data_IF_810141385738
#
_entry.id   IF_810141385738
#
_cell.length_a   1.000
_cell.length_b   1.000
_cell.length_c   1.000
_cell.angle_alpha   90.00
_cell.angle_beta   90.00
_cell.angle_gamma   90.00
#
_symmetry.space_group_name_H-M   'P 1'
#
loop_
_entity.id
_entity.type
_entity.pdbx_description
1 polymer ?
#
# COMPACT_ATOMS: atom_id res chain seq x y z
N UNK A 1 42.64 -1.86 30.75
CA UNK A 1 42.62 -3.69 29.98
C UNK A 1 43.56 -4.04 28.72
N UNK A 2 43.57 -2.85 27.62
CA UNK A 2 44.63 -3.47 26.22
C UNK A 2 45.78 -2.98 27.52
N UNK A 3 46.26 -2.00 27.37
CA UNK A 3 47.88 -1.98 28.12
C UNK A 3 48.23 -2.47 28.87
N UNK A 4 47.64 -3.15 29.97
CA UNK A 4 47.93 -4.35 30.52
C UNK A 4 48.46 -5.55 30.00
N UNK A 5 48.20 -6.07 28.90
CA UNK A 5 48.69 -6.41 28.40
C UNK A 5 49.94 -6.78 27.65
N UNK A 6 50.17 -5.55 27.41
CA UNK A 6 51.34 -4.71 26.66
C UNK A 6 52.57 -5.74 26.38
N UNK A 7 53.15 -5.92 27.73
CA UNK A 7 54.68 -7.08 28.04
C UNK A 7 54.56 -7.79 27.30
N UNK A 8 53.41 -8.95 27.63
CA UNK A 8 53.23 -10.10 27.39
C UNK A 8 53.12 -10.32 25.39
N UNK A 9 51.89 -9.30 24.87
CA UNK A 9 52.11 -9.17 23.55
C UNK A 9 53.56 -8.63 22.72
N UNK A 10 54.85 -7.80 23.47
CA UNK A 10 55.71 -7.37 22.86
C UNK A 10 56.90 -8.94 22.99
N UNK A 11 56.90 -9.17 24.33
CA UNK A 11 57.56 -10.67 24.79
C UNK A 11 57.19 -12.03 23.20
N UNK A 12 55.88 -12.00 23.53
CA UNK A 12 55.20 -12.66 22.48
C UNK A 12 55.55 -12.55 20.92
N UNK A 13 55.59 -11.77 20.74
CA UNK A 13 55.78 -11.16 19.15
C UNK A 13 57.53 -11.74 19.01
N UNK A 14 58.61 -11.24 19.91
CA UNK A 14 59.95 -11.09 19.67
C UNK A 14 60.00 -13.08 19.61
N UNK A 15 59.45 -13.75 20.59
CA UNK A 15 59.81 -14.88 20.56
C UNK A 15 58.88 -15.34 19.03
N UNK A 16 58.42 -15.00 18.44
CA UNK A 16 58.01 -15.24 17.08
C UNK A 16 58.45 -14.70 15.64
N UNK A 17 59.98 -14.28 16.00
CA UNK A 17 60.51 -13.65 15.55
C UNK A 17 60.43 -12.06 14.43
N UNK A 18 59.21 -11.12 15.18
CA UNK A 18 59.33 -10.11 14.78
C UNK A 18 60.26 -8.88 16.05
N UNK A 19 60.90 -7.82 15.11
CA UNK A 19 61.45 -6.68 15.76
C UNK A 19 60.90 -6.10 17.24
N UNK A 20 61.49 -5.94 18.46
CA UNK A 20 60.71 -5.20 19.20
C UNK A 20 60.68 -4.16 19.19
N UNK A 21 60.84 -3.21 18.10
CA UNK A 21 60.57 -2.12 17.47
C UNK A 21 58.87 -1.74 16.67
N UNK A 22 58.70 -3.50 15.99
CA UNK A 22 57.81 -3.85 14.78
C UNK A 22 56.79 -3.96 15.81
N UNK A 23 57.05 -4.81 17.27
CA UNK A 23 56.31 -5.21 18.09
C UNK A 23 55.61 -4.10 18.48
N UNK A 24 56.17 -3.10 19.39
CA UNK A 24 55.46 -1.62 19.97
C UNK A 24 54.69 -1.01 18.90
N UNK A 25 55.08 -0.93 17.76
CA UNK A 25 53.96 0.40 16.54
C UNK A 25 53.09 -0.65 16.45
N UNK A 26 53.14 -1.79 16.33
CA UNK A 26 51.66 -2.81 16.11
C UNK A 26 50.77 -2.57 17.15
N UNK A 27 51.36 -2.69 18.36
CA UNK A 27 50.85 -2.62 19.69
C UNK A 27 49.54 -1.13 19.53
N UNK A 28 50.63 -0.11 19.00
CA UNK A 28 50.59 1.29 19.13
C UNK A 28 49.03 1.76 18.04
N UNK A 29 49.45 0.83 17.08
CA UNK A 29 47.91 0.44 15.79
C UNK A 29 46.59 -0.38 16.68
N UNK A 30 47.03 -1.54 17.55
CA UNK A 30 45.85 -1.64 17.67
C UNK A 30 45.20 -0.72 19.17
N UNK A 31 45.63 -0.54 19.93
CA UNK A 31 45.69 0.98 21.08
C UNK A 31 44.62 2.37 20.02
N UNK A 32 45.07 2.92 18.69
CA UNK A 32 44.57 3.56 17.78
C UNK A 32 43.16 3.13 16.87
N UNK A 33 43.23 1.95 16.43
CA UNK A 33 42.14 1.12 16.19
C UNK A 33 41.40 0.11 17.00
N UNK A 34 41.79 -0.06 18.38
CA UNK A 34 40.66 0.04 19.47
C UNK A 34 39.74 0.68 19.68
N UNK A 35 40.13 1.67 19.61
CA UNK A 35 39.06 2.80 19.91
C UNK A 35 38.06 3.16 19.24
N UNK A 36 37.96 2.38 17.01
CA UNK A 36 36.86 2.74 16.29
C UNK A 36 36.53 0.80 15.83
N UNK A 37 37.22 0.01 16.44
CA UNK A 37 37.09 -1.71 16.35
C UNK A 37 35.45 -1.77 16.35
N UNK A 38 34.85 -2.21 15.01
CA UNK A 38 33.67 -2.76 15.30
C UNK A 38 33.59 -4.46 15.17
N UNK A 39 32.59 -4.96 15.92
CA UNK A 39 32.35 -6.06 15.59
C UNK A 39 32.04 -6.88 13.61
N UNK A 40 32.96 -7.32 13.50
CA UNK A 40 32.75 -7.84 12.33
C UNK A 40 31.22 -8.71 11.79
N UNK A 41 30.88 -9.40 12.76
CA UNK A 41 30.07 -10.44 13.16
C UNK A 41 28.45 -9.92 12.61
N UNK A 42 28.55 -8.62 13.56
CA UNK A 42 27.46 -8.11 13.68
C UNK A 42 27.26 -7.31 12.31
N UNK A 43 28.02 -6.70 11.88
CA UNK A 43 28.05 -6.16 10.62
C UNK A 43 28.13 -6.94 8.87
N UNK A 44 28.50 -8.00 9.43
CA UNK A 44 28.41 -9.07 8.30
C UNK A 44 26.49 -9.54 7.84
N UNK A 45 26.10 -9.79 8.96
CA UNK A 45 24.61 -10.12 9.26
C UNK A 45 24.29 -8.59 8.81
N UNK A 46 24.74 -7.62 8.87
CA UNK A 46 23.87 -6.61 8.39
C UNK A 46 23.87 -6.45 6.84
N UNK A 47 25.28 -6.30 6.46
CA UNK A 47 25.59 -6.19 5.15
C UNK A 47 25.16 -7.11 4.53
N UNK A 48 24.59 -8.23 4.52
CA UNK A 48 23.60 -8.91 3.69
C UNK A 48 22.23 -8.75 3.57
N UNK A 49 21.69 -8.43 4.55
CA UNK A 49 20.51 -7.58 4.16
C UNK A 49 20.56 -6.70 3.25
N UNK A 50 21.37 -5.66 3.67
CA UNK A 50 21.63 -4.59 2.80
C UNK A 50 21.70 -4.97 1.61
N UNK A 51 22.58 -5.59 1.26
CA UNK A 51 22.95 -6.51 -0.27
C UNK A 51 21.22 -7.28 -1.06
N UNK A 52 20.75 -8.03 -0.21
CA UNK A 52 19.47 -8.69 -0.33
C UNK A 52 18.28 -7.36 -1.17
N UNK A 53 18.19 -6.59 0.07
CA UNK A 53 17.63 -5.57 -0.28
C UNK A 53 17.30 -4.84 -1.79
N UNK A 54 18.91 -4.53 -1.61
CA UNK A 54 20.03 -4.00 -3.10
C UNK A 54 19.50 -4.89 -4.56
N UNK A 55 19.52 -6.32 -4.14
CA UNK A 55 19.47 -6.86 -5.11
C UNK A 55 18.35 -7.08 -5.32
N UNK A 56 16.92 -7.11 -4.68
CA UNK A 56 15.81 -6.98 -4.88
C UNK A 56 15.93 -5.90 -5.65
N UNK A 57 15.92 -4.51 -5.06
CA UNK A 57 15.30 -3.59 -5.53
C UNK A 57 16.17 -3.23 -7.00
N UNK A 58 16.67 -3.69 -7.24
CA UNK A 58 17.85 -3.95 -8.73
C UNK A 58 17.12 -4.72 -9.45
N UNK A 59 17.02 -5.90 -9.50
CA UNK A 59 15.92 -6.70 -9.69
C UNK A 59 14.18 -7.43 -10.55
N UNK A 60 13.70 -6.84 -8.99
CA UNK A 60 12.26 -6.80 -8.91
C UNK A 60 11.94 -5.17 -8.32
N UNK A 61 12.07 -4.19 -9.27
CA UNK A 61 12.19 -2.97 -8.83
C UNK A 61 10.64 -2.50 -8.43
N UNK A 62 9.24 -3.06 -9.18
CA UNK A 62 7.98 -2.82 -9.25
C UNK A 62 7.62 -3.98 -7.89
N UNK A 63 8.03 -5.20 -7.64
CA UNK A 63 7.49 -5.99 -6.50
C UNK A 63 8.35 -5.37 -5.56
N UNK A 64 9.64 -5.08 -5.44
CA UNK A 64 10.41 -3.90 -3.62
C UNK A 64 9.49 -3.23 -3.91
N UNK A 65 9.26 -2.26 -4.99
CA UNK A 65 8.46 -0.70 -4.12
C UNK A 65 6.56 -1.37 -3.80
N UNK A 66 6.27 -1.85 -4.65
CA UNK A 66 4.98 -2.20 -3.78
C UNK A 66 5.01 -2.74 -2.63
N UNK A 67 5.83 -3.82 -1.84
CA UNK A 67 6.00 -4.32 -0.92
C UNK A 67 6.32 -3.18 0.01
N UNK A 68 7.32 -2.20 0.01
CA UNK A 68 8.13 -0.99 0.83
C UNK A 68 6.29 -0.25 0.80
N UNK A 69 6.16 0.52 -0.14
CA UNK A 69 4.32 0.81 0.39
C UNK A 69 3.53 0.09 1.29
N UNK A 70 3.53 -1.09 0.95
CA UNK A 70 2.70 -1.81 1.89
C UNK A 70 3.03 -1.91 3.27
N UNK A 71 4.27 -2.29 3.22
CA UNK A 71 4.96 -2.10 4.74
C UNK A 71 4.63 -0.53 5.55
N UNK A 72 4.79 0.33 4.50
CA UNK A 72 4.74 1.18 5.27
C UNK A 72 3.37 2.70 5.22
N UNK A 73 2.21 1.83 4.47
CA UNK A 73 0.89 2.20 5.01
C UNK A 73 0.42 2.81 5.36
N UNK A 74 0.62 2.70 6.59
CA UNK A 74 0.00 3.49 7.97
C UNK A 74 0.78 4.56 8.18
N UNK A 75 1.84 5.29 7.17
CA UNK A 75 2.83 6.24 7.38
C UNK A 75 3.03 6.92 6.26
N UNK A 76 1.77 8.36 6.14
CA UNK A 76 1.33 9.06 4.97
C UNK A 76 2.91 9.86 4.33
N UNK A 77 4.20 9.91 5.19
CA UNK A 77 5.28 11.08 5.26
C UNK A 77 6.03 9.97 4.57
N UNK A 78 6.05 8.70 4.85
CA UNK A 78 6.76 7.63 4.02
C UNK A 78 6.31 6.97 2.78
N UNK A 79 5.07 7.01 2.79
CA UNK A 79 4.39 6.48 1.43
C UNK A 79 4.48 7.34 0.74
N UNK A 80 4.31 8.83 0.80
CA UNK A 80 4.72 10.28 0.03
C UNK A 80 6.57 9.92 -0.46
N UNK A 81 7.22 9.66 0.25
CA UNK A 81 8.87 9.62 -0.02
C UNK A 81 8.72 8.63 -1.44
N UNK A 82 8.10 7.34 -0.90
CA UNK A 82 8.10 6.07 -1.51
C UNK A 82 7.62 5.98 -3.03
N UNK A 83 6.54 6.89 -2.93
CA UNK A 83 5.98 6.91 -4.41
C UNK A 83 6.70 8.01 -5.23
N UNK A 84 7.10 9.08 -4.72
CA UNK A 84 8.08 9.98 -5.38
C UNK A 84 9.27 9.17 -5.86
N UNK A 85 9.95 8.30 -4.99
CA UNK A 85 10.64 7.39 -5.58
C UNK A 85 10.80 6.14 -6.27
N UNK A 86 9.72 5.90 -6.60
CA UNK A 86 8.45 4.61 -7.63
C UNK A 86 8.39 5.85 -9.20
N UNK A 87 8.32 6.69 -8.77
CA UNK A 87 8.17 8.07 -9.73
C UNK A 87 9.65 7.68 -10.61
N UNK A 88 10.59 8.34 -9.32
CA UNK A 88 11.75 8.46 -9.64
C UNK A 88 12.43 7.22 -10.65
N UNK A 89 12.22 6.52 -10.01
CA UNK A 89 13.06 4.68 -10.61
C UNK A 89 11.88 4.80 -12.34
N UNK A 90 11.13 5.47 -12.61
CA UNK A 90 10.47 4.81 -13.59
C UNK A 90 9.14 4.28 -13.61
N UNK A 91 9.13 3.52 -12.53
CA UNK A 91 7.58 3.29 -12.36
C UNK A 91 6.41 3.78 -12.08
N UNK A 92 5.44 3.40 -13.31
CA UNK A 92 4.07 3.72 -13.36
C UNK A 92 3.44 3.64 -11.62
N UNK A 93 2.86 4.10 -10.88
CA UNK A 93 1.67 4.34 -9.77
C UNK A 93 0.48 4.70 -10.32
N UNK A 94 -0.34 3.58 -10.56
CA UNK A 94 -1.50 3.90 -11.04
C UNK A 94 -2.40 4.26 -9.73
N UNK A 95 -3.90 5.33 -9.75
CA UNK A 95 -4.74 5.38 -8.59
C UNK A 95 -5.60 4.12 -8.21
N UNK A 96 -5.74 3.99 -7.02
CA UNK A 96 -6.63 2.81 -6.80
C UNK A 96 -8.40 2.92 -7.51
N UNK A 97 -8.54 1.46 -7.58
CA UNK A 97 -9.31 1.53 -8.26
C UNK A 97 -10.42 0.19 -7.90
N UNK A 98 -11.96 0.24 -7.14
CA UNK A 98 -12.48 -0.67 -7.01
C UNK A 98 -12.55 -1.85 -7.01
N UNK A 99 -12.55 -2.18 -8.57
CA UNK A 99 -12.59 -3.52 -9.31
C UNK A 99 -11.00 -3.42 -9.62
N UNK A 100 -10.20 -3.40 -9.50
CA UNK A 100 -8.74 -3.79 -9.94
C UNK A 100 -7.73 -3.93 -8.83
N UNK A 101 -7.83 -3.04 -7.92
CA UNK A 101 -7.20 -2.95 -6.82
C UNK A 101 -7.06 -4.25 -5.30
N UNK A 102 -6.08 -4.62 -5.17
CA UNK A 102 -6.41 -5.39 -3.92
C UNK A 102 -6.27 -4.03 -2.51
N UNK A 103 -6.15 -4.87 -1.19
CA UNK A 103 -6.09 -4.54 0.23
C UNK A 103 -4.97 -3.55 -0.04
N UNK A 104 -3.18 -4.41 -0.59
CA UNK A 104 -2.10 -3.89 -0.49
C UNK A 104 -1.99 -3.84 -1.93
N UNK A 105 -0.26 -2.68 -2.16
CA UNK A 105 -0.26 -2.11 -3.21
C UNK A 105 0.19 -3.75 -4.10
N UNK A 106 -0.37 -3.64 -5.77
CA UNK A 106 -0.65 -5.03 -6.41
C UNK A 106 0.79 -4.26 -7.77
N UNK A 107 1.46 -5.18 -8.52
CA UNK A 107 1.78 -5.16 -9.45
C UNK A 107 0.81 -5.22 -10.29
N UNK A 108 0.72 -5.06 -11.15
CA UNK A 108 0.08 -4.92 -12.67
C UNK A 108 0.76 -5.13 -13.71
N UNK A 109 1.54 -4.55 -14.08
CA UNK A 109 2.65 -5.09 -14.84
C UNK A 109 4.10 -4.97 -14.67
N UNK A 110 4.95 -5.12 -15.48
CA UNK A 110 6.41 -5.32 -15.29
C UNK A 110 7.05 -3.92 -14.31
N UNK A 111 6.30 -2.82 -14.95
CA UNK A 111 6.82 -1.45 -14.32
C UNK A 111 5.57 -0.82 -13.71
N UNK A 112 4.68 -1.20 -13.30
CA UNK A 112 3.39 -0.19 -13.25
C UNK A 112 2.69 -1.37 -11.64
N UNK A 113 2.50 0.01 -10.95
CA UNK A 113 1.69 -0.69 -9.66
C UNK A 113 0.62 0.19 -9.19
N UNK A 114 -0.64 -0.65 -8.69
CA UNK A 114 -1.60 -0.04 -8.53
C UNK A 114 -1.86 -0.03 -7.10
N UNK A 115 -1.96 1.36 -6.91
CA UNK A 115 -2.10 1.49 -4.83
C UNK A 115 -3.70 0.49 -4.65
N UNK A 116 -3.04 0.23 -3.12
CA UNK A 116 -3.74 -0.43 -2.36
C UNK A 116 -5.06 0.26 -1.76
N UNK A 117 -6.34 -0.32 -1.80
CA UNK A 117 -7.24 -0.06 -1.18
C UNK A 117 -7.11 0.41 0.53
N UNK A 118 -6.33 0.27 0.98
CA UNK A 118 -5.89 -0.10 1.89
C UNK A 118 -5.38 1.34 2.41
N UNK A 119 -4.19 1.81 1.64
CA UNK A 119 -3.62 3.26 1.61
C UNK A 119 -4.57 4.33 1.30
N UNK A 120 -5.61 4.33 0.97
CA UNK A 120 -6.64 5.21 0.92
C UNK A 120 -7.05 5.99 2.34
N UNK A 121 -6.34 6.96 2.39
CA UNK A 121 -6.72 7.89 3.91
C UNK A 121 -8.65 7.52 4.26
N UNK A 122 -8.86 7.48 5.09
CA UNK A 122 -9.97 6.92 6.39
C UNK A 122 -10.67 5.89 5.49
N UNK A 123 -9.90 4.75 5.11
CA UNK A 123 -10.53 3.49 4.77
C UNK A 123 -9.96 2.52 5.11
N UNK A 124 -10.42 1.85 6.25
CA UNK A 124 -10.11 0.80 7.10
C UNK A 124 -10.21 -0.19 6.81
N UNK A 125 -9.69 -1.54 7.51
CA UNK A 125 -8.88 -2.38 6.77
C UNK A 125 -9.91 -3.60 6.42
N UNK A 126 -11.29 -3.28 7.52
CA UNK A 126 -12.25 -3.88 7.56
C UNK A 126 -13.44 -3.80 6.61
N UNK A 127 -13.47 -1.76 6.30
CA UNK A 127 -14.03 -1.80 5.26
C UNK A 127 -13.20 -2.23 3.98
N UNK A 128 -12.57 -2.19 3.04
CA UNK A 128 -11.32 -3.11 2.41
C UNK A 128 -11.84 -4.58 2.21
N UNK A 129 -11.97 -5.07 3.08
CA UNK A 129 -12.65 -6.76 3.27
C UNK A 129 -14.42 -6.67 2.94
N UNK A 130 -14.64 -5.70 3.29
CA UNK A 130 -16.07 -6.11 2.53
C UNK A 130 -16.44 -5.52 1.16
N UNK A 131 -15.37 -4.51 0.79
CA UNK A 131 -15.70 -4.03 -0.79
C UNK A 131 -15.09 -5.22 -1.46
N UNK A 132 -14.01 -5.88 -1.15
CA UNK A 132 -13.29 -7.15 -1.93
C UNK A 132 -14.40 -8.14 -1.64
N UNK A 133 -14.91 -8.69 -0.41
CA UNK A 133 -16.19 -9.71 -0.60
C UNK A 133 -17.22 -9.21 -1.48
N UNK A 134 -17.89 -7.95 -1.00
CA UNK A 134 -18.60 -7.60 -2.01
C UNK A 134 -17.96 -7.76 -3.81
N UNK A 135 -17.30 -7.73 -4.47
CA UNK A 135 -16.47 -7.57 -5.43
C UNK A 135 -16.80 -9.08 -6.11
N UNK A 136 -15.80 -9.57 -5.50
CA UNK A 136 -16.08 -11.08 -5.07
C UNK A 136 -17.82 -11.69 -5.79
N UNK A 137 -18.52 -11.37 -4.85
CA UNK A 137 -19.74 -11.67 -5.00
C UNK A 137 -20.54 -11.42 -6.27
N UNK A 138 -20.16 -10.15 -6.56
CA UNK A 138 -20.54 -9.67 -7.82
C UNK A 138 -20.24 -9.69 -9.09
N UNK A 139 -18.98 -10.41 -9.30
CA UNK A 139 -17.84 -10.55 -10.47
C UNK A 139 -17.51 -8.75 -10.63
N UNK A 140 -17.66 -7.99 -10.07
CA UNK A 140 -17.64 -5.99 -9.87
C UNK A 140 -18.23 -5.52 -9.79
N UNK A 141 -18.45 -4.39 -9.94
CA UNK A 141 -19.01 -3.22 -9.94
C UNK A 141 -19.20 -2.87 -11.15
N UNK A 142 -20.49 -2.18 -12.03
CA UNK A 142 -20.80 -1.30 -13.10
C UNK A 142 -21.60 -0.32 -12.66
N UNK A 143 -21.86 0.55 -11.60
CA UNK A 143 -22.39 1.35 -10.99
C UNK A 143 -22.04 2.02 -10.07
N UNK A 144 -22.30 2.94 -9.08
CA UNK A 144 -22.21 3.42 -8.07
C UNK A 144 -23.48 2.95 -6.90
N UNK A 145 -24.48 2.58 -7.82
CA UNK A 145 -25.85 1.76 -7.06
C UNK A 145 -25.44 0.30 -6.79
N UNK A 146 -25.04 -0.27 -7.77
CA UNK A 146 -24.60 -1.72 -7.72
C UNK A 146 -23.24 -2.32 -6.37
N UNK A 147 -22.45 -0.59 -6.26
CA UNK A 147 -21.49 -0.98 -5.48
C UNK A 147 -22.33 -0.76 -3.68
N UNK A 148 -22.62 0.43 -3.64
CA UNK A 148 -24.00 0.60 -2.71
C UNK A 148 -25.01 -0.45 -2.15
N UNK A 149 -25.29 -0.98 -3.66
CA UNK A 149 -25.87 -2.45 -3.03
C UNK A 149 -25.51 -3.74 -2.24
N UNK A 150 -24.23 -3.90 -2.84
CA UNK A 150 -23.36 -4.93 -2.71
C UNK A 150 -22.73 -4.58 -0.78
N UNK A 151 -21.97 -3.64 -1.27
CA UNK A 151 -21.36 -3.11 0.58
C UNK A 151 -22.27 -3.34 1.67
N UNK A 152 -21.30 -3.80 2.81
CA UNK A 152 -21.96 -4.03 4.27
C UNK A 152 -22.03 -2.20 4.42
N UNK A 153 -23.15 -1.53 4.43
CA UNK A 153 -23.01 -0.12 4.92
C UNK A 153 -22.65 0.26 6.21
N UNK A 154 -22.27 -0.80 7.55
CA UNK A 154 -22.06 -0.78 8.32
C UNK A 154 -20.29 -0.88 8.66
N UNK A 155 -19.92 -1.51 7.22
CA UNK A 155 -18.25 -1.41 7.24
C UNK A 155 -17.75 -0.20 6.73
N UNK A 156 -18.81 -0.10 5.33
CA UNK A 156 -18.38 0.94 4.50
C UNK A 156 -19.38 2.00 4.38
N UNK A 157 -18.64 3.17 5.52
CA UNK A 157 -19.82 4.44 5.77
C UNK A 157 -20.17 5.37 4.65
N UNK A 158 -20.43 6.45 5.04
CA UNK A 158 -20.77 7.82 3.47
C UNK A 158 -19.22 7.89 3.24
N UNK A 159 -18.33 7.95 4.73
CA UNK A 159 -17.01 9.17 4.61
C UNK A 159 -15.99 7.87 3.99
N UNK A 160 -15.80 6.48 3.76
CA UNK A 160 -15.35 5.86 3.25
C UNK A 160 -15.39 6.04 1.40
N UNK A 161 -16.36 6.06 0.90
CA UNK A 161 -17.22 6.33 -0.33
C UNK A 161 -16.57 7.56 -0.37
N UNK A 162 -17.13 8.49 -0.07
CA UNK A 162 -16.48 9.79 -0.48
C UNK A 162 -15.04 9.81 -0.69
N UNK A 163 -13.64 9.11 0.37
CA UNK A 163 -12.75 8.70 0.13
C UNK A 163 -12.12 8.49 -1.19
N UNK A 164 -12.99 7.43 -1.40
CA UNK A 164 -12.79 6.32 -2.67
C UNK A 164 -13.16 7.02 -3.96
N UNK A 165 -13.96 8.65 -3.45
CA UNK A 165 -14.50 8.68 -5.06
C UNK A 165 -13.79 9.71 -5.20
N UNK A 166 -13.06 10.55 -4.12
CA UNK A 166 -12.19 11.85 -4.11
C UNK A 166 -10.82 11.07 -4.77
N UNK A 167 -10.24 10.12 -4.26
CA UNK A 167 -8.95 9.75 -4.59
C UNK A 167 -9.72 8.48 -6.13
N UNK A 168 -10.59 8.94 -6.59
CA UNK A 168 -10.53 8.26 -8.26
C UNK A 168 -10.96 6.91 -8.20
N UNK A 169 -10.81 6.03 -7.09
CA UNK A 169 -11.04 4.93 -6.85
C UNK A 169 -12.50 3.96 -7.91
N UNK A 170 -13.20 5.40 -8.42
CA UNK A 170 -14.65 4.67 -9.25
C UNK A 170 -14.42 5.31 -10.53
N UNK A 171 -13.13 5.74 -11.34
CA UNK A 171 -12.75 6.55 -12.54
C UNK A 171 -12.89 5.40 -13.24
N UNK A 172 -12.73 4.04 -13.00
CA UNK A 172 -13.56 2.64 -14.12
C UNK A 172 -14.94 2.69 -14.34
N UNK A 173 -15.64 3.10 -13.68
CA UNK A 173 -17.05 3.33 -13.79
C UNK A 173 -17.16 4.38 -15.06
N UNK A 174 -16.26 5.04 -15.64
CA UNK A 174 -16.69 5.87 -16.55
C UNK A 174 -17.73 7.21 -16.63
N UNK A 175 -17.67 7.66 -14.39
CA UNK A 175 -18.78 8.52 -14.19
C UNK A 175 -17.61 9.96 -13.70
N UNK A 176 -17.78 10.67 -13.75
CA UNK A 176 -17.27 12.32 -12.91
C UNK A 176 -17.58 12.25 -11.68
N UNK A 177 -16.71 12.35 -10.91
CA UNK A 177 -16.30 12.32 -9.66
C UNK A 177 -17.26 13.22 -8.97
N UNK A 178 -17.74 14.47 -9.78
CA UNK A 178 -18.54 15.34 -9.23
C UNK A 178 -19.96 14.48 -9.19
N UNK A 179 -20.10 13.88 -10.77
CA UNK A 179 -21.55 13.13 -10.78
C UNK A 179 -21.70 12.56 -9.55
N UNK A 180 -20.70 10.97 -8.76
CA UNK A 180 -20.65 10.35 -7.79
C UNK A 180 -20.62 10.78 -6.69
N UNK A 181 -20.34 11.78 -6.25
CA UNK A 181 -20.39 12.29 -5.02
C UNK A 181 -21.96 13.36 -5.14
N UNK A 182 -21.92 13.85 -5.87
CA UNK A 182 -23.94 14.34 -6.16
C UNK A 182 -24.77 13.07 -5.88
N UNK A 183 -24.52 11.54 -6.31
CA UNK A 183 -25.46 11.26 -6.30
C UNK A 183 -25.32 10.05 -5.19
N UNK A 184 -23.82 10.38 -4.45
CA UNK A 184 -23.71 9.18 -3.26
C UNK A 184 -25.13 9.02 -2.12
N UNK A 185 -25.93 10.27 -1.48
CA UNK A 185 -26.57 10.18 -0.14
C UNK A 185 -27.99 8.96 -0.92
N UNK A 186 -28.35 9.63 -2.69
CA UNK A 186 -29.24 8.75 -3.21
C UNK A 186 -28.88 7.46 -3.11
N UNK A 187 -27.93 7.17 -3.99
CA UNK A 187 -27.31 5.46 -4.11
C UNK A 187 -26.78 4.58 -2.94
N UNK A 188 -26.49 5.52 -1.65
CA UNK A 188 -26.43 5.01 0.06
C UNK A 188 -28.04 4.44 0.22
N UNK A 189 -29.13 4.96 0.13
CA UNK A 189 -30.67 5.07 0.74
C UNK A 189 -30.83 3.80 -0.38
N UNK A 190 -30.50 4.37 -1.57
CA UNK A 190 -31.55 2.80 -2.24
C UNK A 190 -31.09 1.61 -2.22
N UNK A 191 -29.19 1.76 -1.57
CA UNK A 191 -28.28 0.09 -1.07
C UNK A 191 -29.48 -0.51 0.41
N UNK A 192 -29.04 0.35 1.06
CA UNK A 192 -29.58 0.12 2.33
C UNK A 192 -31.33 -0.68 2.58
N UNK A 193 -32.00 0.67 1.54
CA UNK A 193 -33.72 -0.41 1.36
C UNK A 193 -33.05 -2.05 0.74
N UNK A 194 -32.67 -2.32 -0.43
CA UNK A 194 -32.65 -3.25 -1.10
C UNK A 194 -31.67 -4.21 0.42
N UNK A 195 -31.12 -3.59 0.63
CA UNK A 195 -30.48 -4.73 1.83
C UNK A 195 -31.36 -5.12 3.26
N UNK A 196 -31.90 -4.06 3.27
CA UNK A 196 -33.17 -4.36 4.08
C UNK A 196 -34.14 -5.31 3.57
N UNK A 197 -34.74 -5.29 2.19
CA UNK A 197 -35.68 -5.83 1.85
C UNK A 197 -35.47 -7.58 1.37
N UNK A 198 -34.01 -7.49 1.05
CA UNK A 198 -32.84 -9.17 1.55
C UNK A 198 -32.79 -9.63 2.34
N UNK A 199 -32.64 -9.12 3.77
CA UNK A 199 -33.01 -8.95 5.29
C UNK A 199 -34.35 -9.73 5.88
N UNK A 200 -35.15 -9.00 5.23
CA UNK A 200 -36.57 -9.59 5.55
C UNK A 200 -37.58 -10.17 4.85
N UNK A 201 -36.33 -10.92 3.51
CA UNK A 201 -37.27 -11.66 3.02
C UNK A 201 -38.11 -11.19 1.83
N UNK A 202 -38.44 -10.48 1.71
CA UNK A 202 -39.67 -10.09 0.79
C UNK A 202 -39.03 -9.71 -0.78
N UNK A 203 -38.06 -10.06 -0.84
CA UNK A 203 -37.66 -10.24 -2.49
C UNK A 203 -38.12 -11.26 -3.46
N UNK A 204 -38.72 -12.22 -2.64
CA UNK A 204 -39.07 -13.63 -3.31
C UNK A 204 -40.66 -13.36 -4.07
N UNK A 205 -41.20 -12.22 -3.72
CA UNK A 205 -42.52 -12.76 -4.30
C UNK A 205 -42.61 -11.56 -5.49
N UNK A 206 -41.94 -10.69 -5.69
CA UNK A 206 -41.53 -9.85 -7.04
C UNK A 206 -40.84 -10.53 -8.38
N UNK A 207 -39.82 -10.69 -7.35
CA UNK A 207 -38.50 -11.02 -8.39
C UNK A 207 -38.82 -12.88 -9.14
N UNK A 208 -39.73 -13.49 -8.50
CA UNK A 208 -40.00 -14.53 -9.38
C UNK A 208 -41.21 -14.28 -10.46
N UNK A 209 -41.71 -13.24 -10.54
CA UNK A 209 -42.61 -13.29 -10.51
C UNK A 209 -41.94 -12.37 -12.75
N UNK A 210 -40.76 -12.08 -12.21
CA UNK A 210 -40.00 -11.21 -13.27
C UNK A 210 -38.80 -12.68 -14.03
N UNK A 211 -39.28 -13.62 -13.89
CA UNK A 211 -38.68 -14.77 -14.86
C UNK A 211 -38.56 -14.12 -16.39
N UNK A 212 -37.67 -13.49 -16.91
CA UNK A 212 -37.55 -12.27 -18.01
C UNK A 212 -36.63 -11.09 -17.85
N UNK A 213 -35.39 -11.88 -17.54
CA UNK A 213 -34.04 -10.80 -18.49
C UNK A 213 -33.81 -9.83 -17.95
N UNK A 214 -34.23 -8.65 -17.25
CA UNK A 214 -34.43 -7.45 -17.59
C UNK A 214 -33.36 -7.12 -16.11
N UNK A 215 -32.02 -6.77 -16.20
CA UNK A 215 -30.89 -6.19 -15.29
C UNK A 215 -31.66 -4.97 -15.25
N UNK A 216 -32.55 -4.43 -14.40
CA UNK A 216 -32.98 -3.23 -14.29
C UNK A 216 -31.61 -1.96 -14.43
N UNK A 217 -31.62 -1.21 -15.28
CA UNK A 217 -30.64 -0.45 -15.52
C UNK A 217 -30.37 0.67 -14.38
N UNK A 218 -28.67 0.85 -14.11
CA UNK A 218 -29.11 1.63 -12.95
C UNK A 218 -29.01 3.21 -13.01
N UNK A 219 -29.49 3.83 -11.98
CA UNK A 219 -30.42 4.82 -11.80
C UNK A 219 -29.19 5.99 -12.95
N UNK A 220 -29.62 7.01 -13.30
CA UNK A 220 -29.04 7.70 -14.25
C UNK A 220 -28.27 8.78 -13.23
N UNK A 221 -26.82 9.11 -13.61
CA UNK A 221 -26.22 10.04 -12.76
C UNK A 221 -26.67 11.42 -12.96
N UNK A 222 -26.49 12.29 -12.26
CA UNK A 222 -27.18 13.65 -11.80
C UNK A 222 -25.83 13.96 -13.05
N UNK A 223 -26.67 14.78 -14.42
CA UNK A 223 -25.73 15.73 -15.12
C UNK A 223 -24.80 16.88 -14.47
N UNK A 224 -24.18 16.93 -13.84
CA UNK A 224 -23.13 17.65 -12.91
C UNK A 224 -22.09 18.17 -14.31
N UNK A 225 -21.62 19.46 -14.12
CA UNK A 225 -19.70 19.83 -14.72
C UNK A 225 -18.69 18.66 -13.58
N UNK A 226 -17.69 18.52 -14.13
CA UNK A 226 -16.79 18.02 -13.64
C UNK A 226 -16.25 19.20 -12.45
N UNK A 227 -15.74 18.69 -11.58
CA UNK A 227 -14.63 19.83 -10.57
C UNK A 227 -13.89 20.45 -11.47
N UNK A 228 -13.23 21.83 -11.25
CA UNK A 228 -11.74 21.95 -11.86
C UNK A 228 -10.40 21.18 -11.94
N UNK A 229 -9.27 21.27 -12.58
CA UNK A 229 -8.26 20.37 -11.95
C UNK A 229 -7.35 20.90 -10.58
N UNK A 230 -7.58 21.91 -10.29
CA UNK A 230 -6.84 22.09 -8.92
C UNK A 230 -7.55 21.87 -7.63
N UNK A 231 -9.18 21.34 -8.20
CA UNK A 231 -9.97 20.40 -6.79
C UNK A 231 -9.65 19.16 -7.10
N UNK A 232 -9.84 18.86 -7.84
CA UNK A 232 -9.36 17.27 -8.19
C UNK A 232 -8.05 16.74 -7.54
N UNK A 233 -7.20 17.72 -8.08
CA UNK A 233 -5.98 17.37 -7.24
C UNK A 233 -5.86 17.91 -5.51
N UNK A 234 -6.63 18.50 -5.24
CA UNK A 234 -6.45 18.79 -3.68
C UNK A 234 -7.64 17.72 -3.07
N UNK A 235 -8.23 16.71 -4.33
CA UNK A 235 -8.89 15.61 -3.18
C UNK A 235 -7.89 14.12 -2.99
N UNK A 236 -7.12 14.11 -4.44
CA UNK A 236 -5.51 13.36 -4.18
C UNK A 236 -4.65 13.59 -3.38
#
# INVERSE_FOLDING_TARGET
VINSNHDDFVKGAVAKGISRDSAEKIFEHILYFGGYGFKKCHSICYALIAYQTAYLKAHYPAEFMAALMTYEMGDSDKLTQYLQEARRMGLGVLPPDVNESDKDFTVVADDTVRFGLQAVKGVGGKAVEAILAARQQEGGFRSLHQFCEAVDHRQVHKAVIESLVKCGAFDSLAARRAQLLAALDGAMRAGERVQADRRIGQMNIFDQLADGTAVAEPPQLPDVPEFPEPRLLAFE
#
